data_IF_180871223864
#
_entry.id   IF_180871223864
#
_cell.length_a   1.000
_cell.length_b   1.000
_cell.length_c   1.000
_cell.angle_alpha   90.00
_cell.angle_beta   90.00
_cell.angle_gamma   90.00
#
_symmetry.space_group_name_H-M   'P 1'
#
loop_
_entity.id
_entity.type
_entity.pdbx_description
1 polymer ?
#
# COMPACT_ATOMS: atom_id res chain seq x y z
N UNK A 1 5.16 8.31 -28.52
CA UNK A 1 4.11 7.48 -26.99
C UNK A 1 4.88 8.11 -26.18
N UNK A 2 3.60 8.53 -25.27
CA UNK A 2 3.64 9.50 -23.55
C UNK A 2 3.66 8.12 -22.43
N UNK A 3 4.14 8.35 -21.75
CA UNK A 3 4.17 7.52 -20.75
C UNK A 3 3.61 8.04 -19.61
N UNK A 4 2.45 7.92 -18.92
CA UNK A 4 1.65 8.81 -17.55
C UNK A 4 1.29 7.43 -16.33
N UNK A 5 2.15 7.79 -15.68
CA UNK A 5 1.04 7.26 -14.45
C UNK A 5 -0.04 8.40 -14.28
N UNK A 6 -1.11 7.03 -14.11
CA UNK A 6 -2.39 7.34 -13.71
C UNK A 6 -2.13 7.16 -11.54
N UNK A 7 -3.30 8.29 -11.16
CA UNK A 7 -2.93 8.53 -10.08
C UNK A 7 -4.70 8.60 -9.53
N UNK A 8 -4.48 8.04 -8.20
CA UNK A 8 -5.59 8.46 -7.20
C UNK A 8 -5.39 9.60 -6.45
N UNK A 9 -6.43 10.22 -6.18
CA UNK A 9 -6.88 11.59 -5.68
C UNK A 9 -5.69 11.99 -4.07
N UNK A 10 -5.21 10.75 -3.25
CA UNK A 10 -4.05 10.59 -2.45
C UNK A 10 -2.92 10.61 -2.84
N UNK A 11 -2.75 10.93 -3.97
CA UNK A 11 -0.99 10.72 -5.41
C UNK A 11 -0.33 9.20 -5.44
N UNK A 12 -1.48 8.31 -5.14
CA UNK A 12 -0.75 6.89 -4.97
C UNK A 12 -0.90 6.55 -6.87
N UNK A 13 -0.07 5.57 -7.19
CA UNK A 13 0.03 5.41 -8.84
C UNK A 13 -0.61 4.17 -8.51
N UNK A 14 -1.81 3.70 -9.60
CA UNK A 14 -2.47 2.72 -9.56
C UNK A 14 -2.33 1.75 -10.72
N UNK A 15 -1.97 2.75 -12.22
CA UNK A 15 -1.31 2.30 -13.27
C UNK A 15 -0.70 2.99 -13.82
N UNK A 16 0.45 2.48 -14.73
CA UNK A 16 1.51 3.05 -16.17
C UNK A 16 0.76 2.60 -17.19
N UNK A 17 0.47 3.79 -18.18
CA UNK A 17 -0.51 3.74 -19.45
C UNK A 17 0.75 4.72 -20.27
N UNK A 18 0.58 3.90 -21.51
CA UNK A 18 1.15 4.27 -22.61
C UNK A 18 0.36 4.76 -23.87
N UNK A 19 0.52 6.00 -24.33
CA UNK A 19 -0.91 6.97 -24.95
C UNK A 19 0.10 7.53 -26.18
N UNK A 20 -1.13 7.32 -27.37
CA UNK A 20 0.09 8.10 -28.67
C UNK A 20 -0.15 9.18 -28.69
N UNK A 21 -1.25 10.50 -28.04
CA UNK A 21 -1.07 11.60 -27.70
C UNK A 21 -0.79 11.74 -26.34
N UNK A 22 -0.20 13.55 -26.36
CA UNK A 22 -0.86 14.13 -24.95
C UNK A 22 -1.93 13.92 -24.03
N UNK A 23 -2.13 13.23 -22.99
CA UNK A 23 -3.43 13.70 -22.11
C UNK A 23 -2.93 14.72 -21.11
N UNK A 24 -4.47 16.12 -20.98
CA UNK A 24 -4.35 16.95 -20.10
C UNK A 24 -5.29 16.50 -19.37
N UNK A 25 -5.17 15.51 -17.84
CA UNK A 25 -6.16 15.20 -16.93
C UNK A 25 -4.95 15.51 -15.32
N UNK A 26 -5.60 16.15 -14.66
CA UNK A 26 -4.93 15.83 -12.79
C UNK A 26 -4.49 14.80 -12.47
N UNK A 27 -5.57 13.64 -12.68
CA UNK A 27 -4.97 12.39 -12.82
C UNK A 27 -4.08 11.84 -13.22
N UNK A 28 -3.51 12.28 -14.69
CA UNK A 28 -2.10 12.10 -15.34
C UNK A 28 -1.23 12.56 -15.11
N UNK A 29 -0.11 12.15 -14.47
CA UNK A 29 1.63 12.44 -14.57
C UNK A 29 2.41 12.19 -15.59
N UNK A 30 2.58 13.04 -16.73
CA UNK A 30 3.52 12.41 -17.39
C UNK A 30 4.63 12.12 -17.12
N UNK A 31 4.99 11.03 -17.10
CA UNK A 31 6.25 10.14 -17.00
C UNK A 31 7.92 10.58 -17.97
N UNK A 32 8.68 10.92 -17.50
CA UNK A 32 10.19 10.65 -18.07
C UNK A 32 10.70 9.64 -18.12
N UNK A 33 11.69 9.64 -19.26
CA UNK A 33 12.55 8.59 -19.20
C UNK A 33 13.03 7.60 -18.58
N UNK A 34 13.17 8.79 -17.41
CA UNK A 34 14.29 8.09 -16.46
C UNK A 34 13.37 7.91 -15.19
N UNK A 35 11.71 7.86 -15.41
CA UNK A 35 11.17 7.59 -14.11
C UNK A 35 10.43 6.40 -14.38
N UNK A 36 11.16 5.40 -12.96
CA UNK A 36 11.04 3.89 -12.59
C UNK A 36 9.97 3.75 -11.54
N UNK A 37 8.97 4.68 -12.24
CA UNK A 37 7.63 4.48 -11.27
C UNK A 37 6.62 3.41 -11.15
N UNK A 38 6.62 3.20 -10.19
CA UNK A 38 5.47 1.31 -10.22
C UNK A 38 4.42 1.33 -9.41
N UNK A 39 3.50 0.68 -9.75
CA UNK A 39 2.04 0.78 -8.95
C UNK A 39 2.24 0.64 -7.45
N UNK A 40 1.76 1.65 -7.18
CA UNK A 40 1.96 2.09 -5.25
C UNK A 40 2.52 3.18 -5.04
N UNK A 41 3.85 3.31 -5.53
CA UNK A 41 4.53 4.45 -5.49
C UNK A 41 3.73 5.87 -5.11
N UNK A 42 3.89 6.46 -4.85
CA UNK A 42 3.08 7.65 -4.42
C UNK A 42 3.50 9.11 -4.25
N UNK A 43 3.17 9.87 -5.15
CA UNK A 43 3.50 11.65 -5.99
C UNK A 43 3.11 12.47 -4.62
N UNK A 44 4.33 12.85 -3.66
CA UNK A 44 3.91 13.62 -3.50
C UNK A 44 4.12 15.53 -3.97
N UNK A 45 4.36 15.27 -5.27
CA UNK A 45 4.43 16.57 -5.72
C UNK A 45 5.32 17.54 -6.57
N UNK A 46 6.78 17.07 -6.17
CA UNK A 46 7.82 16.92 -6.57
C UNK A 46 8.68 15.89 -7.24
N UNK A 47 8.21 14.88 -6.20
CA UNK A 47 8.83 13.46 -6.38
C UNK A 47 8.18 11.87 -6.34
N UNK A 48 8.43 10.86 -6.81
CA UNK A 48 7.94 9.84 -6.86
C UNK A 48 8.77 9.18 -5.44
N UNK A 49 7.40 8.91 -4.51
CA UNK A 49 8.12 8.10 -3.42
C UNK A 49 7.49 6.44 -3.62
N UNK A 50 8.40 5.60 -3.60
CA UNK A 50 8.45 3.80 -3.27
C UNK A 50 8.35 3.83 -1.62
N UNK A 51 6.92 3.45 -1.40
CA UNK A 51 6.68 3.33 0.09
C UNK A 51 7.10 2.03 0.58
N UNK A 52 8.12 2.16 1.68
CA UNK A 52 8.76 0.67 2.33
C UNK A 52 7.67 -0.55 2.32
N UNK A 53 7.70 -1.97 1.83
CA UNK A 53 6.79 -2.87 2.17
C UNK A 53 6.36 -2.58 3.60
N UNK A 54 5.51 -2.34 3.96
CA UNK A 54 4.96 -3.03 5.52
C UNK A 54 5.60 -4.50 5.45
N UNK A 55 6.03 -4.75 6.83
CA UNK A 55 6.85 -5.56 7.39
C UNK A 55 5.59 -6.50 7.34
N UNK A 56 6.00 -8.01 6.65
CA UNK A 56 5.00 -9.20 6.47
C UNK A 56 4.71 -9.22 8.68
N UNK A 57 3.23 -9.46 8.59
CA UNK A 57 2.70 -9.80 9.78
C UNK A 57 3.48 -10.90 10.09
N UNK A 58 4.10 -11.39 11.61
CA UNK A 58 5.06 -12.52 11.66
C UNK A 58 4.02 -13.85 11.52
N UNK A 59 4.12 -14.45 10.75
CA UNK A 59 3.84 -15.65 10.50
C UNK A 59 3.41 -16.81 11.47
N UNK A 60 3.74 -16.22 12.82
CA UNK A 60 4.27 -17.62 13.12
C UNK A 60 2.93 -17.84 14.93
N UNK A 61 2.19 -17.00 14.54
CA UNK A 61 0.48 -17.78 15.09
C UNK A 61 -0.58 -17.34 14.13
N UNK A 62 -1.18 -19.09 13.70
CA UNK A 62 -2.35 -19.23 13.09
C UNK A 62 -3.85 -18.51 14.04
N UNK A 63 -4.64 -18.04 13.09
CA UNK A 63 -5.97 -17.40 13.62
C UNK A 63 -5.95 -18.23 14.97
N UNK A 64 -6.11 -19.35 14.60
CA UNK A 64 -6.26 -20.49 15.53
C UNK A 64 -5.27 -20.01 17.10
N UNK A 65 -4.72 -20.15 17.33
CA UNK A 65 -3.70 -19.75 18.13
C UNK A 65 -4.03 -18.42 18.83
N UNK A 66 -4.02 -17.51 18.27
CA UNK A 66 -4.07 -16.44 18.57
C UNK A 66 -5.70 -16.37 19.23
N UNK A 67 -6.94 -16.75 19.19
CA UNK A 67 -8.09 -17.25 19.87
C UNK A 67 -7.68 -17.78 20.82
N UNK A 68 -7.36 -18.85 20.63
CA UNK A 68 -7.10 -20.05 22.18
C UNK A 68 -6.15 -19.21 23.22
N UNK A 69 -5.10 -18.27 22.83
CA UNK A 69 -4.15 -17.73 24.17
C UNK A 69 -5.43 -16.54 24.69
N UNK A 70 -6.04 -16.27 23.19
CA UNK A 70 -7.08 -14.82 24.09
C UNK A 70 -8.60 -15.41 24.94
N UNK A 71 -8.61 -16.70 24.88
CA UNK A 71 -9.74 -17.28 25.61
C UNK A 71 -9.31 -18.25 27.10
N UNK A 72 -7.82 -18.23 26.83
CA UNK A 72 -7.54 -18.81 28.25
C UNK A 72 -6.84 -17.62 28.75
N UNK A 73 -6.64 -16.33 28.41
CA UNK A 73 -6.15 -15.23 29.02
C UNK A 73 -7.48 -14.72 29.87
N UNK A 74 -8.76 -14.89 29.25
CA UNK A 74 -9.75 -14.40 29.56
C UNK A 74 -10.10 -15.74 30.92
N UNK A 75 -10.16 -16.79 30.81
CA UNK A 75 -10.36 -17.72 31.20
C UNK A 75 -9.70 -17.40 32.84
N UNK A 76 -8.56 -17.50 32.87
CA UNK A 76 -7.44 -16.90 33.75
C UNK A 76 -8.06 -15.85 34.14
N UNK A 77 -8.58 -14.50 33.63
CA UNK A 77 -8.86 -13.43 34.40
C UNK A 77 -10.06 -13.25 35.51
N UNK A 78 -11.27 -14.18 34.82
CA UNK A 78 -12.51 -14.67 35.19
C UNK A 78 -12.33 -15.67 36.66
N UNK A 79 -10.88 -16.38 36.61
CA UNK A 79 -11.19 -17.22 38.04
C UNK A 79 -10.08 -16.88 38.37
N UNK A 80 -9.45 -15.87 38.45
CA UNK A 80 -8.12 -15.45 39.45
C UNK A 80 -8.50 -14.46 40.22
N UNK A 81 -9.61 -14.03 40.39
CA UNK A 81 -10.98 -13.01 40.97
C UNK A 81 -11.42 -13.27 42.31
N UNK A 82 -11.13 -14.45 42.75
CA UNK A 82 -11.95 -15.10 44.16
C UNK A 82 -10.83 -15.11 45.00
#
# INVERSE_FOLDING_TARGET
MFKYAQIESNGRCFTVSYLSGEADSESMLLLNSEDDVRVGDVWDGETWIRPEPVPSEPENVSLAERIALLESALDELLLGGM
#
